data_IF_494665131889
#
_entry.id   IF_494665131889
#
_cell.length_a   1.000
_cell.length_b   1.000
_cell.length_c   1.000
_cell.angle_alpha   90.00
_cell.angle_beta   90.00
_cell.angle_gamma   90.00
#
_symmetry.space_group_name_H-M   'P 1'
#
loop_
_entity.id
_entity.type
_entity.pdbx_description
1 polymer ?
#
# COMPACT_ATOMS: atom_id res chain seq x y z
N UNK A 1 -25.14 7.75 -1.07
CA UNK A 1 -23.61 7.75 -1.88
C UNK A 1 -23.80 8.94 -2.88
N UNK A 2 -23.20 9.94 -3.44
CA UNK A 2 -23.24 10.59 -4.36
C UNK A 2 -22.36 9.30 -5.84
N UNK A 3 -23.40 9.35 -6.51
CA UNK A 3 -23.34 8.61 -7.92
C UNK A 3 -22.23 9.10 -9.01
N UNK A 4 -20.80 8.40 -9.75
CA UNK A 4 -20.63 9.39 -10.20
C UNK A 4 -21.33 8.95 -11.98
N UNK A 5 -21.49 9.67 -12.78
CA UNK A 5 -22.18 9.61 -13.88
C UNK A 5 -21.31 10.27 -15.23
N UNK A 6 -21.27 8.97 -16.09
CA UNK A 6 -20.41 9.37 -17.16
C UNK A 6 -20.85 8.74 -18.35
N UNK A 7 -20.58 9.27 -19.49
CA UNK A 7 -21.48 8.89 -21.14
C UNK A 7 -20.75 7.16 -20.55
N UNK A 8 -21.68 6.64 -21.26
CA UNK A 8 -21.26 5.14 -21.50
C UNK A 8 -21.25 4.18 -20.35
N UNK A 9 -21.25 4.46 -18.87
CA UNK A 9 -21.85 3.84 -17.59
C UNK A 9 -22.64 3.00 -17.88
N UNK A 10 -23.69 2.77 -18.64
CA UNK A 10 -24.65 1.91 -18.49
C UNK A 10 -24.47 0.85 -19.32
N UNK A 11 -23.25 0.99 -20.36
CA UNK A 11 -23.08 -0.08 -21.31
C UNK A 11 -22.18 -1.08 -20.51
N UNK A 12 -21.14 -0.39 -19.25
CA UNK A 12 -19.67 -1.08 -19.11
C UNK A 12 -20.46 -1.89 -17.56
N UNK A 13 -21.30 -1.22 -16.37
CA UNK A 13 -21.58 -1.72 -15.25
C UNK A 13 -21.77 -2.84 -15.29
N UNK A 14 -22.65 -3.19 -16.50
CA UNK A 14 -23.00 -5.29 -16.11
C UNK A 14 -21.83 -5.81 -17.00
N UNK A 15 -21.13 -4.75 -17.66
CA UNK A 15 -20.35 -6.00 -18.55
C UNK A 15 -19.59 -6.78 -18.28
N UNK A 16 -18.67 -6.67 -17.03
CA UNK A 16 -17.99 -7.45 -16.57
C UNK A 16 -18.74 -9.24 -16.57
N UNK A 17 -19.95 -9.48 -16.41
CA UNK A 17 -20.62 -10.45 -16.24
C UNK A 17 -20.97 -11.06 -18.01
N UNK A 18 -21.04 -10.05 -18.90
CA UNK A 18 -20.64 -10.67 -20.39
C UNK A 18 -19.48 -11.08 -21.14
N UNK A 19 -18.49 -11.07 -20.03
CA UNK A 19 -17.12 -10.86 -20.49
C UNK A 19 -16.59 -12.71 -21.14
N UNK A 20 -16.63 -13.07 -21.63
CA UNK A 20 -16.42 -14.75 -21.98
C UNK A 20 -15.22 -15.06 -20.98
N UNK A 21 -15.57 -16.70 -20.42
CA UNK A 21 -14.41 -17.27 -19.78
C UNK A 21 -13.53 -17.81 -21.05
N UNK A 22 -12.40 -17.20 -21.07
CA UNK A 22 -11.22 -17.90 -21.26
C UNK A 22 -10.49 -19.37 -20.83
N UNK A 23 -10.18 -19.95 -21.64
CA UNK A 23 -9.33 -21.37 -21.03
C UNK A 23 -7.60 -21.04 -21.07
N UNK A 24 -7.25 -20.74 -19.66
CA UNK A 24 -5.65 -20.35 -19.29
C UNK A 24 -4.63 -21.85 -19.85
N UNK A 25 -3.86 -21.39 -21.12
CA UNK A 25 -3.35 -22.30 -21.66
C UNK A 25 -1.80 -22.07 -21.19
N UNK A 26 -0.99 -23.05 -20.48
CA UNK A 26 0.50 -23.32 -20.07
C UNK A 26 1.27 -23.18 -21.00
N UNK A 27 2.13 -22.02 -21.09
CA UNK A 27 2.69 -22.17 -22.71
C UNK A 27 4.04 -22.89 -22.61
N UNK A 28 4.75 -22.62 -20.96
CA UNK A 28 5.98 -22.59 -20.26
C UNK A 28 6.03 -22.73 -19.15
N UNK A 29 6.79 -23.11 -18.30
CA UNK A 29 7.52 -22.55 -17.24
C UNK A 29 8.89 -22.02 -17.06
N UNK A 30 9.17 -21.68 -15.87
CA UNK A 30 10.69 -20.51 -15.93
C UNK A 30 11.07 -20.95 -14.55
N UNK A 31 12.29 -20.79 -14.04
CA UNK A 31 13.36 -21.23 -13.24
C UNK A 31 14.79 -20.60 -12.84
N UNK A 32 15.55 -20.98 -12.42
CA UNK A 32 16.73 -20.52 -12.25
C UNK A 32 17.80 -21.00 -13.32
N UNK A 33 17.50 -22.12 -13.78
CA UNK A 33 17.66 -22.73 -15.48
C UNK A 33 17.04 -22.32 -16.59
N UNK A 34 16.50 -21.62 -16.72
CA UNK A 34 15.37 -20.91 -17.64
C UNK A 34 14.21 -21.23 -17.94
N UNK A 35 13.55 -21.18 -18.74
CA UNK A 35 12.85 -21.56 -19.83
C UNK A 35 12.76 -23.19 -20.06
N UNK A 36 11.59 -23.90 -19.81
CA UNK A 36 11.32 -25.24 -19.85
C UNK A 36 9.58 -25.65 -20.54
N UNK A 37 9.05 -26.60 -21.33
CA UNK A 37 7.61 -26.87 -21.56
C UNK A 37 7.55 -27.49 -20.48
N UNK A 38 8.39 -28.70 -19.92
CA UNK A 38 7.88 -29.31 -18.86
C UNK A 38 7.32 -28.50 -17.41
N UNK A 39 6.02 -28.55 -17.01
CA UNK A 39 5.61 -28.28 -15.64
C UNK A 39 6.63 -28.40 -14.53
N UNK A 40 7.22 -27.01 -13.80
CA UNK A 40 7.80 -27.44 -12.76
C UNK A 40 7.23 -27.05 -11.21
N UNK A 41 5.89 -27.24 -11.38
CA UNK A 41 5.58 -26.95 -10.25
C UNK A 41 4.91 -25.87 -9.27
N UNK A 42 5.49 -24.95 -10.22
CA UNK A 42 5.48 -23.51 -9.94
C UNK A 42 3.79 -22.94 -9.96
N UNK A 43 3.05 -22.23 -8.56
CA UNK A 43 1.87 -22.00 -8.58
C UNK A 43 1.96 -20.34 -8.96
N UNK A 44 3.15 -20.06 -9.19
CA UNK A 44 3.05 -18.21 -10.05
C UNK A 44 3.04 -18.38 -11.13
N UNK A 45 1.50 -17.85 -11.61
CA UNK A 45 1.81 -17.20 -12.96
C UNK A 45 1.98 -15.54 -13.91
N UNK A 46 2.63 -15.96 -14.68
CA UNK A 46 2.00 -15.03 -15.95
C UNK A 46 1.52 -15.32 -16.70
N UNK A 47 -0.06 -14.08 -16.66
CA UNK A 47 -0.37 -14.43 -17.95
C UNK A 47 -0.83 -13.41 -18.99
N UNK A 48 -0.74 -13.99 -20.00
CA UNK A 48 -0.12 -13.14 -21.01
C UNK A 48 -1.49 -13.04 -22.18
N UNK A 49 -2.23 -11.62 -22.28
CA UNK A 49 -3.25 -11.48 -23.13
C UNK A 49 -4.12 -10.17 -22.38
N UNK A 50 -5.26 -10.16 -23.27
CA UNK A 50 -6.03 -8.72 -22.29
C UNK A 50 -6.44 -9.01 -21.05
N UNK A 51 -6.36 -8.25 -20.02
CA UNK A 51 -6.94 -7.98 -18.83
C UNK A 51 -8.36 -8.61 -18.28
N UNK A 52 -8.91 -7.66 -18.90
CA UNK A 52 -10.05 -8.11 -18.64
C UNK A 52 -10.95 -9.84 -18.81
N UNK A 53 -10.54 -10.24 -19.74
CA UNK A 53 -10.71 -11.49 -20.25
C UNK A 53 -9.71 -12.45 -19.43
N UNK A 54 -8.55 -12.14 -19.16
CA UNK A 54 -8.03 -12.52 -18.03
C UNK A 54 -8.30 -12.40 -16.44
N UNK A 55 -8.76 -11.94 -16.20
CA UNK A 55 -9.46 -11.57 -14.72
C UNK A 55 -11.25 -12.49 -14.79
N UNK A 56 -11.68 -12.37 -15.93
CA UNK A 56 -12.88 -13.28 -15.82
C UNK A 56 -12.60 -14.69 -15.93
N UNK A 57 -11.56 -15.08 -16.04
CA UNK A 57 -10.69 -16.39 -16.40
C UNK A 57 -10.12 -17.53 -15.25
N UNK A 58 -10.05 -15.85 -14.32
CA UNK A 58 -9.50 -16.58 -12.93
C UNK A 58 -10.78 -16.71 -11.99
N UNK A 59 -11.80 -16.00 -12.12
CA UNK A 59 -13.11 -16.38 -11.23
C UNK A 59 -13.19 -17.98 -10.57
N UNK A 60 -13.17 -18.69 -11.91
CA UNK A 60 -13.31 -20.22 -11.63
C UNK A 60 -12.76 -21.25 -10.53
N UNK A 61 -11.19 -20.73 -10.52
CA UNK A 61 -10.58 -20.24 -9.84
C UNK A 61 -9.91 -19.74 -8.16
N UNK A 62 -10.02 -18.58 -8.06
CA UNK A 62 -9.39 -17.84 -7.57
C UNK A 62 -10.60 -16.52 -6.85
N UNK A 63 -11.79 -16.95 -7.43
CA UNK A 63 -12.82 -15.63 -6.69
C UNK A 63 -12.89 -16.20 -5.19
N UNK A 64 -12.88 -14.87 -4.60
CA UNK A 64 -12.68 -14.95 -3.18
C UNK A 64 -11.85 -15.12 -2.60
N UNK A 65 -10.67 -15.36 -2.90
CA UNK A 65 -9.09 -16.34 -2.86
C UNK A 65 -7.92 -15.25 -2.47
N UNK A 66 -7.97 -14.11 -2.97
CA UNK A 66 -6.67 -13.55 -3.61
C UNK A 66 -6.73 -12.61 -2.40
N UNK A 67 -5.62 -12.22 -1.47
CA UNK A 67 -5.19 -11.78 -0.64
C UNK A 67 -5.13 -10.20 -0.57
N UNK A 68 -4.21 -9.79 -1.53
CA UNK A 68 -3.67 -8.84 -2.06
C UNK A 68 -3.80 -8.38 -3.60
N UNK A 69 -4.32 -7.47 -3.67
CA UNK A 69 -4.62 -6.91 -5.32
C UNK A 69 -3.26 -5.20 -5.01
N UNK A 70 -2.49 -5.59 -5.87
CA UNK A 70 -1.40 -4.29 -6.45
C UNK A 70 -2.36 -4.30 -7.82
N UNK A 71 -2.72 -2.99 -7.84
CA UNK A 71 -2.64 -2.39 -9.68
C UNK A 71 -2.00 -1.34 -9.84
N UNK A 72 -1.18 -0.34 -11.12
CA UNK A 72 -0.69 0.14 -11.93
C UNK A 72 -1.36 1.14 -13.04
N UNK A 73 -2.53 1.21 -12.84
CA UNK A 73 -3.30 1.38 -14.58
C UNK A 73 -2.84 2.50 -14.79
N UNK A 74 -3.07 2.93 -16.09
CA UNK A 74 -3.06 3.97 -16.91
C UNK A 74 -3.68 5.63 -16.30
N UNK A 75 -2.49 6.26 -16.27
CA UNK A 75 -3.10 7.60 -15.22
C UNK A 75 -3.55 8.61 -16.61
N UNK A 76 -3.91 8.20 -17.45
CA UNK A 76 -4.62 9.07 -18.52
C UNK A 76 -3.98 10.35 -18.59
N UNK A 77 -2.63 10.70 -18.53
CA UNK A 77 -2.56 11.63 -18.54
C UNK A 77 -2.49 12.75 -19.72
N UNK A 78 -2.52 12.36 -21.41
CA UNK A 78 -2.74 12.88 -21.97
C UNK A 78 -1.37 12.97 -23.35
N UNK A 79 0.11 12.63 -22.24
CA UNK A 79 0.53 12.35 -23.11
C UNK A 79 0.25 11.81 -24.45
N UNK A 80 0.71 11.75 -25.62
CA UNK A 80 0.32 11.14 -26.90
C UNK A 80 1.71 10.62 -27.73
N UNK A 81 2.43 10.70 -27.18
CA UNK A 81 4.08 10.05 -27.39
C UNK A 81 4.55 9.20 -26.66
N UNK A 82 3.74 8.13 -26.55
CA UNK A 82 4.54 7.31 -25.11
C UNK A 82 4.20 5.90 -25.66
N UNK A 83 4.72 5.21 -25.20
CA UNK A 83 5.19 3.47 -26.34
C UNK A 83 4.52 2.76 -25.21
N UNK A 84 4.37 3.23 -24.27
CA UNK A 84 3.50 2.77 -23.03
C UNK A 84 2.26 3.55 -23.16
N UNK A 85 1.43 2.80 -23.26
CA UNK A 85 -0.19 3.23 -23.93
C UNK A 85 -1.26 4.18 -22.55
N UNK A 86 -0.51 5.39 -22.06
CA UNK A 86 -0.81 5.58 -20.37
C UNK A 86 -2.09 6.07 -21.29
N UNK A 87 -2.94 6.19 -22.83
CA UNK A 87 -3.91 6.79 -23.42
C UNK A 87 -5.02 5.73 -23.81
N UNK A 88 -5.89 5.35 -23.28
CA UNK A 88 -7.05 4.31 -23.85
C UNK A 88 -7.44 4.74 -25.53
N UNK A 89 -6.19 5.64 -26.07
CA UNK A 89 -6.67 5.19 -27.42
C UNK A 89 -5.45 3.60 -28.13
N UNK A 90 -5.42 3.25 -27.25
CA UNK A 90 -4.79 1.95 -27.61
C UNK A 90 -5.74 1.09 -28.53
N UNK A 91 -5.69 0.79 -29.87
CA UNK A 91 -6.79 0.00 -30.90
C UNK A 91 -7.33 -0.52 -30.43
N UNK A 92 -6.77 -1.72 -29.43
CA UNK A 92 -7.61 -2.78 -28.70
C UNK A 92 -8.64 -2.14 -27.99
N UNK A 93 -8.22 -1.26 -27.30
CA UNK A 93 -9.21 -0.98 -26.06
C UNK A 93 -10.19 0.55 -26.61
N UNK A 94 -10.12 0.90 -28.06
CA UNK A 94 -10.81 2.00 -28.59
C UNK A 94 -11.68 1.02 -29.70
N UNK A 95 -11.32 -0.41 -30.08
CA UNK A 95 -12.14 -1.41 -30.85
C UNK A 95 -13.05 -2.23 -30.05
N UNK A 96 -12.68 -2.15 -28.76
CA UNK A 96 -13.33 -2.36 -27.64
C UNK A 96 -14.63 -1.29 -27.05
N UNK A 97 -14.30 -0.19 -26.97
CA UNK A 97 -14.87 1.16 -26.73
C UNK A 97 -15.88 0.73 -27.54
N UNK A 98 -15.84 1.29 -29.37
CA UNK A 98 -16.49 1.13 -29.83
C UNK A 98 -17.54 0.10 -30.13
N UNK A 99 -17.46 -1.09 -30.08
CA UNK A 99 -18.15 -2.36 -29.90
C UNK A 99 -18.89 -2.48 -28.49
N UNK A 100 -18.47 -1.64 -27.51
CA UNK A 100 -18.97 -1.78 -26.12
C UNK A 100 -20.02 -0.46 -25.84
N UNK A 101 -19.46 0.42 -26.25
CA UNK A 101 -20.28 2.08 -25.95
C UNK A 101 -20.98 2.50 -27.25
N UNK A 102 -20.62 2.01 -28.61
CA UNK A 102 -20.82 2.57 -29.54
C UNK A 102 -21.04 3.29 -30.00
N UNK A 103 -22.22 4.43 -30.83
CA UNK A 103 -21.60 5.45 -31.80
C UNK A 103 -21.15 6.55 -30.24
N UNK A 104 -21.76 6.46 -28.84
CA UNK A 104 -21.79 7.09 -28.17
C UNK A 104 -20.06 7.05 -27.47
N UNK A 105 -19.09 6.26 -28.58
CA UNK A 105 -17.50 6.64 -28.14
C UNK A 105 -17.65 7.22 -29.18
N UNK A 106 -17.84 8.56 -29.97
CA UNK A 106 -16.76 9.29 -30.61
C UNK A 106 -16.96 10.75 -29.64
N UNK A 107 -18.36 10.98 -28.81
CA UNK A 107 -18.48 11.89 -27.72
C UNK A 107 -17.92 11.58 -26.52
N UNK A 108 -16.85 10.75 -26.10
CA UNK A 108 -16.36 10.57 -25.24
C UNK A 108 -15.22 11.32 -24.69
N UNK A 109 -15.48 12.08 -23.39
CA UNK A 109 -14.09 12.49 -23.42
C UNK A 109 -13.36 11.76 -22.90
N UNK A 110 -11.81 12.05 -22.77
CA UNK A 110 -10.80 11.10 -21.99
C UNK A 110 -10.98 10.51 -20.78
N UNK A 111 -11.82 11.02 -20.19
CA UNK A 111 -12.17 10.10 -18.29
C UNK A 111 -13.22 9.54 -18.68
N UNK A 112 -14.17 9.81 -19.33
CA UNK A 112 -15.23 8.55 -19.84
C UNK A 112 -14.86 7.51 -20.33
N UNK A 113 -13.93 7.49 -20.98
CA UNK A 113 -12.91 6.52 -21.81
C UNK A 113 -12.09 5.39 -20.75
N UNK A 114 -11.74 6.20 -19.84
CA UNK A 114 -10.85 5.84 -18.38
C UNK A 114 -11.85 4.75 -17.71
N UNK A 115 -12.86 5.74 -17.30
CA UNK A 115 -13.88 4.83 -16.47
C UNK A 115 -14.39 3.74 -17.31
N UNK A 116 -15.08 4.08 -18.17
CA UNK A 116 -15.56 2.49 -18.96
C UNK A 116 -14.15 1.45 -19.36
N UNK A 117 -13.46 2.05 -19.22
CA UNK A 117 -12.42 0.82 -19.42
C UNK A 117 -11.98 0.30 -18.08
N UNK A 118 -11.96 1.15 -17.00
CA UNK A 118 -11.69 0.24 -15.60
C UNK A 118 -13.12 -0.25 -14.90
N UNK A 119 -14.08 0.08 -14.93
CA UNK A 119 -15.06 0.04 -14.09
C UNK A 119 -15.51 -1.40 -14.46
N UNK A 120 -15.24 -2.27 -15.44
CA UNK A 120 -16.00 -3.67 -15.17
C UNK A 120 -14.36 -4.38 -14.87
N UNK A 121 -13.26 -4.02 -15.12
CA UNK A 121 -12.16 -4.40 -13.99
C UNK A 121 -11.92 -4.50 -13.10
N UNK A 122 -12.17 -3.41 -12.17
CA UNK A 122 -12.57 -3.61 -10.55
C UNK A 122 -13.69 -4.22 -10.37
N UNK A 123 -14.64 -4.19 -11.14
CA UNK A 123 -15.17 -5.31 -10.47
C UNK A 123 -15.21 -6.66 -10.49
N UNK A 124 -14.03 -7.07 -11.21
CA UNK A 124 -13.77 -8.33 -11.55
C UNK A 124 -12.82 -8.58 -10.30
N UNK A 125 -12.22 -7.87 -9.50
CA UNK A 125 -10.97 -7.53 -9.22
C UNK A 125 -11.95 -7.65 -7.39
N UNK A 126 -12.37 -7.04 -7.89
CA UNK A 126 -13.61 -6.91 -6.30
C UNK A 126 -14.05 -8.20 -5.99
N UNK A 127 -14.27 -9.16 -6.87
CA UNK A 127 -14.97 -10.64 -6.76
C UNK A 127 -13.78 -11.67 -6.47
N UNK A 128 -12.57 -11.29 -6.80
CA UNK A 128 -11.43 -12.09 -7.10
C UNK A 128 -10.74 -12.04 -5.40
N UNK A 129 -11.02 -10.87 -4.79
CA UNK A 129 -10.63 -10.29 -3.59
C UNK A 129 -11.47 -11.04 -2.45
N UNK A 130 -10.53 -12.28 -1.18
CA UNK A 130 -10.64 -12.56 -0.26
C UNK A 130 -11.63 -11.64 0.64
N UNK A 131 -12.56 -12.31 1.56
CA UNK A 131 -13.43 -11.27 2.54
C UNK A 131 -12.43 -10.51 3.40
N UNK A 132 -11.12 -10.85 3.80
CA UNK A 132 -9.96 -10.05 4.71
C UNK A 132 -9.13 -9.21 3.51
N UNK A 133 -9.44 -9.59 1.80
CA UNK A 133 -8.07 -9.21 0.91
C UNK A 133 -8.82 -7.45 0.77
N UNK A 134 -7.64 -7.18 0.33
CA UNK A 134 -7.35 -5.00 0.32
C UNK A 134 -6.51 -5.46 -1.36
N UNK A 135 -7.03 -4.35 -1.83
CA UNK A 135 -6.77 -3.72 -2.97
C UNK A 135 -6.21 -2.08 -2.55
N UNK A 136 -4.71 -2.30 -3.49
CA UNK A 136 -4.09 -0.91 -3.41
C UNK A 136 -4.32 -0.46 -5.03
N UNK A 137 -4.19 0.52 -5.46
CA UNK A 137 -4.37 1.49 -7.27
C UNK A 137 -2.88 2.69 -6.76
N UNK A 138 -2.46 2.88 -7.42
CA UNK A 138 -2.06 3.58 -8.07
C UNK A 138 -2.41 4.54 -8.68
N UNK A 139 -1.91 6.10 -8.72
CA UNK A 139 -2.79 6.82 -9.31
C UNK A 139 -2.49 8.54 -9.15
N UNK A 140 -2.16 9.24 -10.55
CA UNK A 140 -2.11 10.55 -9.87
C UNK A 140 -3.23 11.45 -9.59
N UNK A 141 -2.69 12.37 -9.59
CA UNK A 141 -4.07 13.85 -9.61
C UNK A 141 -5.03 13.72 -10.78
N UNK A 142 -4.46 13.57 -11.95
CA UNK A 142 -5.79 13.68 -13.42
C UNK A 142 -6.87 12.91 -12.57
N UNK A 143 -6.67 10.97 -12.39
CA UNK A 143 -7.92 10.16 -12.28
C UNK A 143 -8.26 10.07 -11.12
N UNK A 144 -7.21 10.66 -9.91
CA UNK A 144 -7.69 10.24 -8.68
C UNK A 144 -9.30 10.69 -8.18
N UNK A 145 -9.96 11.77 -8.13
CA UNK A 145 -10.96 11.73 -7.76
C UNK A 145 -12.21 11.12 -8.49
N UNK A 146 -11.80 10.58 -9.66
CA UNK A 146 -13.03 9.85 -10.20
C UNK A 146 -12.99 8.44 -9.88
N UNK A 147 -11.58 8.02 -9.78
CA UNK A 147 -11.52 6.43 -9.09
C UNK A 147 -11.77 6.27 -7.80
N UNK A 148 -11.57 7.37 -7.08
CA UNK A 148 -12.25 7.46 -5.65
C UNK A 148 -13.77 7.17 -5.46
N UNK A 149 -14.55 7.56 -6.71
CA UNK A 149 -16.07 7.93 -6.54
C UNK A 149 -16.19 6.62 -6.94
N UNK A 150 -15.66 5.65 -8.13
CA UNK A 150 -16.08 4.67 -8.79
C UNK A 150 -15.37 3.36 -7.47
N UNK A 151 -14.44 3.56 -6.78
CA UNK A 151 -13.96 2.45 -5.69
C UNK A 151 -14.91 2.70 -4.60
N UNK A 152 -15.58 3.84 -4.13
CA UNK A 152 -16.61 3.95 -2.75
C UNK A 152 -18.18 3.45 -4.25
N UNK A 153 -18.46 3.33 -4.79
CA UNK A 153 -19.21 2.93 -5.46
C UNK A 153 -19.40 1.23 -5.67
N UNK A 154 -17.80 0.75 -5.75
CA UNK A 154 -17.92 -0.86 -6.31
C UNK A 154 -17.70 -1.49 -4.84
N UNK A 155 -16.75 -1.06 -3.93
CA UNK A 155 -16.71 -1.16 -2.53
C UNK A 155 -17.43 -1.26 -1.81
N UNK A 156 -17.87 0.03 -1.74
CA UNK A 156 -18.48 0.69 -0.75
C UNK A 156 -17.58 1.65 0.00
N UNK A 157 -18.21 3.09 0.50
CA UNK A 157 -17.47 4.39 1.25
C UNK A 157 -16.78 3.54 2.51
N UNK A 158 -17.37 2.51 3.26
CA UNK A 158 -17.19 1.77 5.40
C UNK A 158 -16.09 0.93 4.54
N UNK A 159 -15.62 0.62 3.40
CA UNK A 159 -14.93 -0.28 2.99
C UNK A 159 -13.00 0.32 2.55
N UNK A 160 -13.00 1.65 2.60
CA UNK A 160 -11.80 2.73 2.77
C UNK A 160 -11.37 2.49 3.63
N UNK A 161 -9.91 2.03 3.58
CA UNK A 161 -9.10 2.03 4.04
C UNK A 161 -8.13 3.54 4.76
N UNK A 162 -7.32 4.34 3.37
CA UNK A 162 -6.91 5.21 3.59
C UNK A 162 -6.61 5.30 1.84
N UNK A 163 -5.71 6.89 1.71
CA UNK A 163 -5.70 7.52 0.73
C UNK A 163 -4.24 7.83 0.99
N UNK A 164 -2.80 6.90 0.32
CA UNK A 164 -1.64 7.14 0.45
C UNK A 164 -1.18 7.90 -0.51
N UNK A 165 -0.44 9.06 0.02
CA UNK A 165 0.51 9.91 -0.59
C UNK A 165 1.85 9.39 -0.76
N UNK A 166 2.30 9.29 -1.83
CA UNK A 166 3.53 9.06 -2.25
C UNK A 166 4.00 9.93 -2.56
N UNK A 167 5.54 10.12 -1.94
CA UNK A 167 5.98 11.56 -2.56
C UNK A 167 7.30 10.41 -3.67
N UNK A 168 6.90 11.01 -4.67
CA UNK A 168 7.62 10.12 -5.99
C UNK A 168 9.09 10.86 -6.22
N UNK A 169 9.37 11.97 -6.01
CA UNK A 169 10.61 12.62 -6.32
C UNK A 169 10.99 13.78 -5.27
N UNK A 170 11.93 13.77 -5.22
CA UNK A 170 13.13 14.62 -4.05
C UNK A 170 12.68 16.28 -4.19
N UNK A 171 12.07 16.60 -5.61
CA UNK A 171 12.24 17.77 -5.92
C UNK A 171 12.79 18.35 -7.04
N UNK A 172 12.92 19.19 -7.09
CA UNK A 172 13.30 19.98 -8.80
C UNK A 172 12.25 20.23 -9.65
N UNK A 173 12.42 20.69 -10.90
CA UNK A 173 11.38 20.95 -12.11
C UNK A 173 10.84 21.77 -12.38
N UNK A 174 12.02 23.18 -12.48
CA UNK A 174 12.38 24.66 -12.82
C UNK A 174 10.86 24.56 -13.98
N UNK A 175 10.31 23.49 -14.55
CA UNK A 175 9.64 23.43 -15.83
C UNK A 175 8.16 23.99 -15.98
N UNK A 176 7.80 23.83 -14.26
CA UNK A 176 6.20 24.11 -13.99
C UNK A 176 6.12 25.91 -13.70
N UNK A 177 5.29 26.49 -14.50
CA UNK A 177 4.65 27.79 -14.76
C UNK A 177 3.98 28.07 -12.81
N UNK A 178 3.78 26.86 -12.06
CA UNK A 178 2.83 27.31 -11.18
C UNK A 178 3.39 26.73 -10.18
N UNK A 179 3.08 24.49 -9.94
CA UNK A 179 3.15 24.21 -9.07
C UNK A 179 4.10 22.85 -9.53
N UNK A 180 4.92 22.87 -8.84
CA UNK A 180 5.16 21.15 -8.98
C UNK A 180 4.97 19.98 -8.18
N UNK A 181 4.47 19.03 -8.93
CA UNK A 181 3.41 17.80 -8.33
C UNK A 181 4.84 16.63 -8.26
N UNK A 182 5.29 16.74 -7.12
CA UNK A 182 6.08 15.62 -5.85
C UNK A 182 5.17 14.53 -5.50
N UNK A 183 4.42 13.92 -6.06
CA UNK A 183 3.71 12.58 -5.20
C UNK A 183 2.70 12.46 -6.41
N UNK A 184 2.32 11.10 -5.56
CA UNK A 184 0.90 10.22 -6.77
C UNK A 184 0.12 9.91 -5.51
N UNK A 185 -0.67 9.04 -5.88
CA UNK A 185 -1.30 8.21 -4.40
C UNK A 185 -1.56 7.00 -5.19
N UNK A 186 -2.39 6.81 -3.66
CA UNK A 186 -2.67 5.30 -3.93
C UNK A 186 -3.83 4.98 -3.03
N UNK A 187 -4.77 4.84 -3.87
CA UNK A 187 -6.05 3.98 -2.88
C UNK A 187 -5.79 3.21 -2.37
N UNK A 188 -6.51 2.68 -1.37
CA UNK A 188 -6.78 1.60 -0.64
C UNK A 188 -7.73 1.05 0.16
N UNK A 189 -8.15 0.11 -0.11
CA UNK A 189 -10.02 0.02 -0.24
C UNK A 189 -9.83 -1.97 0.39
N UNK A 190 -10.42 -2.07 1.40
CA UNK A 190 -10.61 -3.53 1.90
C UNK A 190 -11.83 -4.31 0.80
N UNK A 191 -12.22 -5.26 0.60
CA UNK A 191 -13.43 -6.16 -0.03
C UNK A 191 -14.30 -6.01 1.80
N UNK A 192 -14.13 -6.14 2.91
CA UNK A 192 -15.02 -5.90 3.95
C UNK A 192 -14.06 -5.45 5.08
N UNK A 193 -13.97 -4.50 5.26
CA UNK A 193 -13.17 -3.65 6.44
C UNK A 193 -13.13 -4.39 7.22
N UNK A 194 -14.10 -4.85 8.07
CA UNK A 194 -14.03 -5.62 9.35
C UNK A 194 -13.68 -6.71 9.32
N UNK A 195 -13.30 -7.50 8.58
CA UNK A 195 -12.54 -8.62 8.30
C UNK A 195 -10.92 -8.84 8.76
N UNK A 196 -10.54 -7.53 8.09
CA UNK A 196 -9.03 -7.06 7.32
C UNK A 196 -8.24 -7.23 8.76
N UNK A 197 -8.37 -6.47 10.14
CA UNK A 197 -7.51 -7.00 11.20
C UNK A 197 -6.88 -5.79 11.50
N UNK A 198 -5.72 -5.68 12.08
CA UNK A 198 -4.46 -4.86 12.52
C UNK A 198 -3.49 -4.70 11.10
N UNK A 199 -3.41 -3.75 10.19
CA UNK A 199 -2.69 -3.47 9.33
C UNK A 199 -1.12 -2.54 10.22
N UNK A 200 -0.41 -3.35 9.96
CA UNK A 200 0.49 -3.00 10.91
C UNK A 200 2.55 -3.52 9.86
N UNK A 201 3.32 -2.75 10.07
CA UNK A 201 4.60 -2.69 9.46
C UNK A 201 5.69 -3.62 10.50
N UNK A 202 6.87 -4.03 9.74
CA UNK A 202 8.19 -3.83 10.95
C UNK A 202 8.29 -2.54 11.01
N UNK A 203 9.32 -2.04 11.91
CA UNK A 203 10.19 -0.89 11.65
C UNK A 203 10.94 -0.90 11.34
N UNK A 204 10.89 0.22 9.98
CA UNK A 204 11.85 0.74 9.26
C UNK A 204 13.25 1.13 9.75
N UNK A 205 14.61 1.32 8.61
CA UNK A 205 15.35 1.49 9.12
C UNK A 205 15.39 2.85 9.83
N UNK A 206 14.97 3.62 9.65
CA UNK A 206 14.59 5.08 9.96
C UNK A 206 14.03 4.98 11.31
N UNK A 207 13.51 4.18 11.58
CA UNK A 207 12.98 3.79 13.33
C UNK A 207 14.28 3.03 13.85
N UNK A 208 15.07 1.87 13.40
CA UNK A 208 15.94 0.85 13.74
C UNK A 208 17.62 1.48 14.01
N UNK A 209 17.79 3.03 13.87
CA UNK A 209 18.61 3.76 14.25
C UNK A 209 18.54 4.46 15.62
N UNK A 210 17.09 4.34 16.12
CA UNK A 210 16.94 5.08 17.80
C UNK A 210 17.15 4.39 18.40
N UNK A 211 17.00 2.83 18.20
CA UNK A 211 16.96 1.66 18.73
C UNK A 211 18.91 1.28 19.47
N UNK A 212 19.22 2.46 20.36
CA UNK A 212 20.46 2.33 20.37
C UNK A 212 21.59 1.77 21.84
N UNK A 213 20.29 1.86 22.76
CA UNK A 213 20.64 0.93 23.87
C UNK A 213 20.47 -0.93 23.55
N UNK A 214 21.37 -1.28 24.59
CA UNK A 214 21.35 -2.67 25.18
C UNK A 214 21.65 -2.67 26.71
N UNK A 215 20.22 -3.67 27.17
CA UNK A 215 20.85 -4.04 28.65
C UNK A 215 20.70 -5.37 28.75
N UNK A 216 20.09 -6.36 30.31
CA UNK A 216 20.05 -7.49 30.29
C UNK A 216 19.44 -8.68 30.10
N UNK A 217 17.92 -7.81 29.18
CA UNK A 217 16.92 -7.98 28.00
C UNK A 217 17.33 -8.18 26.57
N UNK A 218 18.51 -7.97 25.95
CA UNK A 218 18.53 -7.78 25.21
C UNK A 218 18.31 -9.10 24.15
N UNK A 219 18.78 -10.40 25.19
CA UNK A 219 19.05 -11.19 24.32
C UNK A 219 17.53 -11.99 23.86
N UNK A 220 15.87 -11.00 24.33
CA UNK A 220 14.87 -11.58 24.26
C UNK A 220 14.38 -10.19 23.48
N UNK A 221 14.24 -9.15 24.13
CA UNK A 221 13.99 -8.34 23.58
C UNK A 221 14.46 -7.15 23.19
N UNK A 222 15.53 -7.03 22.24
CA UNK A 222 16.77 -6.80 21.36
C UNK A 222 16.97 -5.40 21.90
N UNK A 223 17.85 -4.51 21.27
CA UNK A 223 17.92 -3.00 21.96
C UNK A 223 16.62 -2.06 21.98
N UNK A 224 17.13 -1.45 22.77
CA UNK A 224 16.15 -0.37 23.05
C UNK A 224 16.22 1.08 23.16
N UNK A 225 15.18 2.23 22.92
CA UNK A 225 14.99 3.81 23.07
C UNK A 225 14.44 3.79 24.01
N UNK A 226 15.26 4.87 24.25
CA UNK A 226 14.14 6.04 25.55
C UNK A 226 13.39 6.57 24.94
N UNK A 227 11.83 6.67 25.70
CA UNK A 227 10.89 7.43 25.57
C UNK A 227 10.21 8.19 26.41
N UNK A 228 9.72 9.74 26.29
CA UNK A 228 9.20 9.87 27.51
C UNK A 228 8.41 9.69 28.42
N UNK A 229 8.11 9.21 29.49
CA UNK A 229 7.25 8.75 30.39
C UNK A 229 5.90 10.09 30.80
N UNK A 230 6.45 11.32 30.30
CA UNK A 230 5.73 12.40 30.66
C UNK A 230 4.68 13.08 29.65
N UNK A 231 3.93 13.60 29.16
CA UNK A 231 3.30 13.86 28.54
C UNK A 231 2.46 15.12 28.40
N UNK A 232 2.56 16.47 27.90
CA UNK A 232 1.76 17.81 27.83
C UNK A 232 0.76 18.37 27.12
N UNK A 233 0.31 17.12 25.83
CA UNK A 233 -0.14 16.83 24.96
C UNK A 233 -1.34 16.78 25.05
N UNK A 234 -1.75 15.45 25.70
CA UNK A 234 -2.99 15.28 25.78
C UNK A 234 -3.96 15.49 26.78
N UNK A 235 -5.07 15.53 27.04
CA UNK A 235 -6.62 15.86 27.93
C UNK A 235 -5.86 15.11 29.27
N UNK A 236 -6.60 16.18 30.13
CA UNK A 236 -6.01 16.21 31.74
C UNK A 236 -7.19 14.66 31.91
N UNK A 237 -6.09 13.95 32.47
CA UNK A 237 -6.53 12.91 33.09
C UNK A 237 -5.86 12.67 34.79
N UNK A 238 -6.42 13.10 35.88
CA UNK A 238 -6.36 12.73 37.32
C UNK A 238 -5.65 11.79 37.47
N UNK A 239 -6.19 10.84 37.35
CA UNK A 239 -5.34 9.57 37.89
C UNK A 239 -4.11 8.87 36.75
N UNK A 240 -3.35 10.21 36.16
CA UNK A 240 -2.19 9.92 35.32
C UNK A 240 -1.32 10.83 36.32
N UNK A 241 -1.93 11.65 37.05
CA UNK A 241 -1.17 12.73 37.96
C UNK A 241 -0.51 12.17 39.33
N UNK A 242 0.27 11.22 39.77
CA UNK A 242 1.23 10.71 40.62
C UNK A 242 2.24 10.72 41.23
N UNK A 243 3.49 10.77 41.75
CA UNK A 243 4.77 10.28 42.07
C UNK A 243 5.19 9.41 41.96
N UNK A 244 6.63 9.39 41.06
CA UNK A 244 7.12 8.34 41.49
C UNK A 244 8.67 8.44 42.17
N UNK A 245 8.75 7.70 42.89
CA UNK A 245 10.21 7.73 43.78
C UNK A 245 11.16 7.05 43.50
N UNK A 246 12.44 7.90 43.48
CA UNK A 246 13.78 7.34 42.90
C UNK A 246 15.19 7.64 43.94
N UNK A 247 15.50 6.72 44.75
CA UNK A 247 16.92 7.55 45.41
C UNK A 247 16.59 8.77 46.52
N UNK A 248 15.59 8.43 47.05
CA UNK A 248 14.54 9.36 48.34
C UNK A 248 13.87 10.75 47.52
N UNK A 249 14.08 11.01 46.18
CA UNK A 249 13.07 12.37 45.54
C UNK A 249 12.03 11.49 44.88
N UNK A 250 11.03 12.41 45.50
CA UNK A 250 9.35 12.69 45.21
C UNK A 250 9.42 13.14 43.70
N UNK A 251 9.21 12.38 42.40
CA UNK A 251 9.25 13.13 41.14
C UNK A 251 8.25 13.18 40.75
N UNK A 252 7.75 14.04 39.94
CA UNK A 252 5.95 14.40 39.65
C UNK A 252 6.10 14.70 38.23
N UNK A 253 5.07 14.59 37.27
CA UNK A 253 5.14 15.14 35.77
C UNK A 253 4.59 16.10 35.69
N UNK A 254 5.26 16.59 34.86
CA UNK A 254 4.66 18.51 34.41
C UNK A 254 3.20 18.52 34.10
N UNK A 255 2.34 17.63 33.62
CA UNK A 255 1.41 17.46 33.66
C UNK A 255 0.07 16.41 33.88
N UNK A 256 1.00 15.47 33.01
CA UNK A 256 0.77 13.94 33.57
C UNK A 256 1.72 12.53 33.06
N UNK A 257 1.81 11.88 33.70
CA UNK A 257 2.23 10.17 32.99
C UNK A 257 1.28 9.82 31.93
N UNK A 258 2.24 8.92 30.90
CA UNK A 258 1.37 8.53 29.77
C UNK A 258 0.69 6.91 30.25
N UNK A 259 1.23 6.58 31.54
CA UNK A 259 0.97 4.85 32.22
C UNK A 259 0.02 5.28 33.79
N UNK A 260 -0.61 4.00 33.95
CA UNK A 260 -1.70 4.08 35.18
C UNK A 260 -0.45 4.23 35.77
N UNK A 261 -0.86 4.58 37.78
CA UNK A 261 0.09 3.93 38.75
C UNK A 261 1.09 2.87 38.63
N UNK A 262 0.01 1.64 38.92
CA UNK A 262 0.83 0.06 38.68
C UNK A 262 1.69 -0.25 37.52
N UNK A 263 1.00 0.05 36.25
CA UNK A 263 2.12 -0.06 35.33
C UNK A 263 3.01 0.31 35.17
N UNK A 264 3.36 1.88 36.01
CA UNK A 264 4.57 2.74 35.89
C UNK A 264 5.23 2.26 36.92
N UNK A 265 4.82 1.58 38.01
CA UNK A 265 5.28 0.79 39.65
C UNK A 265 6.24 -0.42 38.86
N UNK A 266 5.30 -1.36 38.14
CA UNK A 266 5.68 -2.36 37.75
C UNK A 266 6.83 -2.39 36.61
N UNK A 267 6.73 -1.21 35.84
CA UNK A 267 7.89 -0.92 35.11
C UNK A 267 9.11 -0.25 35.89
N UNK A 268 9.09 0.26 36.69
CA UNK A 268 10.02 0.81 37.68
C UNK A 268 10.64 -0.88 38.31
N UNK A 269 9.60 -1.69 39.01
CA UNK A 269 10.49 -3.03 39.50
C UNK A 269 11.53 -3.92 38.82
N UNK A 270 10.90 -3.68 36.90
CA UNK A 270 11.28 -4.27 36.12
C UNK A 270 12.69 -4.13 35.49
N UNK A 271 13.16 -2.25 36.27
CA UNK A 271 14.37 -1.67 35.37
C UNK A 271 13.91 -1.24 34.03
N UNK A 272 12.35 -1.01 33.62
CA UNK A 272 12.36 -0.38 32.29
C UNK A 272 12.31 0.95 32.83
N UNK A 273 12.43 2.13 33.54
CA UNK A 273 12.53 3.10 33.80
C UNK A 273 13.68 3.74 33.81
N UNK A 274 14.15 5.03 33.11
CA UNK A 274 15.36 5.65 33.38
C UNK A 274 15.11 6.78 33.83
N UNK A 275 15.54 6.91 34.88
CA UNK A 275 15.38 8.32 36.03
C UNK A 275 16.91 9.27 35.46
N UNK A 276 16.53 10.25 35.06
CA UNK A 276 17.52 11.48 34.36
C UNK A 276 17.40 13.04 35.51
N UNK A 277 18.44 13.50 35.87
CA UNK A 277 18.08 14.55 36.82
C UNK A 277 18.96 15.74 35.95
N UNK A 278 18.56 16.60 35.19
CA UNK A 278 19.53 17.94 34.67
C UNK A 278 18.85 19.39 35.48
N UNK A 279 19.67 19.76 35.97
CA UNK A 279 19.07 21.18 36.55
C UNK A 279 18.96 21.68 37.75
N UNK A 280 18.32 20.30 38.56
CA UNK A 280 17.55 20.13 39.50
C UNK A 280 15.98 19.91 39.17
N UNK A 281 16.28 19.73 37.77
CA UNK A 281 14.87 18.82 36.62
C UNK A 281 14.98 17.47 36.95
N UNK A 282 14.25 16.64 37.22
CA UNK A 282 13.81 15.50 37.10
C UNK A 282 13.00 15.00 35.78
N UNK A 283 13.52 13.99 35.21
CA UNK A 283 12.69 13.55 33.74
C UNK A 283 13.03 11.58 33.93
N UNK A 284 11.87 11.59 33.62
CA UNK A 284 11.90 9.68 33.48
C UNK A 284 11.48 9.65 32.35
N UNK A 285 11.99 8.42 31.66
CA UNK A 285 11.92 7.64 30.04
C UNK A 285 11.13 5.92 30.65
N UNK A 286 11.17 5.81 29.49
CA UNK A 286 10.71 3.88 29.67
C UNK A 286 11.36 3.75 28.69
N UNK A 287 11.80 2.57 28.96
CA UNK A 287 12.69 1.84 28.01
C UNK A 287 11.68 0.82 26.95
N UNK A 288 11.80 1.30 25.68
CA UNK A 288 11.11 0.96 24.65
C UNK A 288 11.68 -0.24 23.51
N UNK A 289 11.74 -1.13 23.93
CA UNK A 289 12.28 -2.25 23.48
C UNK A 289 11.79 -2.50 22.06
N UNK A 290 13.03 -3.01 21.03
CA UNK A 290 12.63 -3.45 19.31
C UNK A 290 11.57 -4.94 19.96
N UNK A 291 11.58 -5.73 20.66
CA UNK A 291 10.86 -6.71 20.48
C UNK A 291 10.14 -7.05 21.91
N UNK A 292 8.62 -7.05 21.78
CA UNK A 292 7.92 -7.52 23.20
C UNK A 292 8.63 -8.46 23.82
N UNK A 293 7.66 -8.76 25.38
CA UNK A 293 8.38 -9.93 26.05
C UNK A 293 8.65 -11.29 25.82
N UNK A 294 7.95 -11.60 24.63
CA UNK A 294 7.57 -12.72 24.07
C UNK A 294 8.66 -13.42 23.33
N UNK A 295 9.69 -12.03 22.69
CA UNK A 295 10.61 -11.72 21.81
C UNK A 295 10.19 -11.31 20.65
N UNK A 296 9.14 -11.13 19.97
CA UNK A 296 8.24 -11.17 18.75
C UNK A 296 8.95 -9.45 18.81
N UNK A 297 9.19 -9.22 17.60
CA UNK A 297 9.47 -7.67 17.03
C UNK A 297 8.13 -6.94 16.93
N UNK A 298 8.06 -5.90 17.37
CA UNK A 298 7.13 -4.98 17.30
C UNK A 298 6.84 -4.13 16.14
N UNK A 299 5.70 -4.01 15.57
CA UNK A 299 5.29 -3.34 14.28
C UNK A 299 4.71 -2.32 15.05
N UNK A 300 4.34 -1.41 13.67
CA UNK A 300 3.59 0.15 13.78
C UNK A 300 2.71 0.06 12.68
N UNK A 301 1.75 1.12 12.73
CA UNK A 301 1.19 1.44 11.82
C UNK A 301 2.01 2.21 10.51
N UNK A 302 1.53 1.90 9.60
CA UNK A 302 1.61 2.96 8.13
C UNK A 302 1.50 4.31 8.41
N UNK A 303 2.06 4.68 8.03
CA UNK A 303 2.21 6.36 7.77
C UNK A 303 1.37 6.46 6.06
N UNK A 304 0.36 7.21 6.28
CA UNK A 304 -0.14 7.91 5.16
C UNK A 304 0.66 8.76 4.00
N UNK A 305 1.65 9.08 4.72
CA UNK A 305 2.69 9.70 3.84
C UNK A 305 3.71 9.00 3.73
N UNK A 306 4.28 8.47 2.30
CA UNK A 306 5.20 7.63 2.42
C UNK A 306 6.35 8.02 1.39
N UNK A 307 7.49 8.30 1.96
CA UNK A 307 8.38 9.11 1.93
C UNK A 307 9.70 8.38 1.93
N UNK A 308 10.66 8.38 1.09
CA UNK A 308 12.33 8.13 0.81
C UNK A 308 12.39 6.86 -0.20
N UNK A 309 10.87 6.76 -0.37
CA UNK A 309 11.33 5.52 -1.69
C UNK A 309 11.01 6.23 -3.01
N UNK A 310 11.71 6.71 -3.69
CA UNK A 310 11.07 7.01 -5.50
C UNK A 310 11.49 6.66 -6.73
N UNK A 311 10.94 7.37 -7.23
CA UNK A 311 10.71 6.63 -8.73
C UNK A 311 12.30 6.14 -9.19
N UNK A 312 13.37 6.88 -9.12
CA UNK A 312 14.40 6.48 -9.65
C UNK A 312 15.17 5.27 -8.94
N UNK A 313 14.96 4.41 -8.12
CA UNK A 313 14.78 2.93 -7.36
C UNK A 313 14.02 2.23 -8.40
N UNK A 314 12.99 2.22 -9.02
CA UNK A 314 12.37 1.42 -10.46
C UNK A 314 13.18 1.69 -11.47
N UNK A 315 13.79 2.36 -11.95
CA UNK A 315 14.61 2.39 -12.93
C UNK A 315 15.89 1.76 -12.82
N UNK A 316 16.71 1.65 -11.58
CA UNK A 316 18.02 1.33 -11.06
C UNK A 316 17.87 -0.40 -10.95
N UNK A 317 16.35 -0.67 -10.07
CA UNK A 317 16.23 -2.36 -10.50
C UNK A 317 16.29 -2.89 -12.19
N UNK A 318 15.40 -2.26 -12.86
CA UNK A 318 15.25 -2.45 -14.33
C UNK A 318 16.12 -2.61 -14.83
N UNK A 319 17.55 -1.67 -14.69
CA UNK A 319 18.72 -1.31 -15.24
C UNK A 319 19.59 -3.02 -14.60
N UNK A 320 19.62 -3.35 -12.97
CA UNK A 320 20.17 -4.22 -13.26
C UNK A 320 19.78 -5.53 -13.09
N UNK A 321 18.22 -5.49 -14.03
CA UNK A 321 18.01 -6.99 -13.78
C UNK A 321 18.47 -7.25 -15.45
N UNK A 322 17.70 -6.12 -16.46
CA UNK A 322 17.68 -6.41 -17.75
C UNK A 322 19.09 -5.40 -18.58
N UNK A 323 20.04 -5.26 -17.91
CA UNK A 323 21.41 -4.28 -17.96
C UNK A 323 20.88 -2.79 -18.71
N UNK A 324 19.67 -2.67 -19.30
CA UNK A 324 19.47 -1.46 -19.81
C UNK A 324 18.47 -0.57 -18.55
N UNK A 325 18.28 0.79 -18.08
CA UNK A 325 17.45 1.10 -18.02
C UNK A 325 16.78 1.81 -18.58
N UNK A 326 16.78 1.35 -19.79
CA UNK A 326 15.16 2.30 -20.90
C UNK A 326 14.75 1.05 -21.24
N UNK A 327 14.80 0.21 -20.82
CA UNK A 327 13.99 -1.25 -20.92
C UNK A 327 12.18 -1.00 -20.87
N UNK A 328 12.34 -0.54 -19.66
CA UNK A 328 10.74 0.21 -19.42
C UNK A 328 10.56 1.50 -19.08
N UNK A 329 9.87 2.30 -19.34
CA UNK A 329 9.60 3.55 -18.87
C UNK A 329 8.70 3.24 -17.84
N UNK A 330 9.56 4.81 -16.36
CA UNK A 330 8.59 4.45 -15.70
C UNK A 330 8.08 3.61 -14.60
N UNK A 331 9.61 2.70 -14.79
CA UNK A 331 8.97 1.74 -13.61
C UNK A 331 9.04 1.95 -11.87
N UNK A 332 7.74 1.47 -11.56
CA UNK A 332 7.54 1.42 -10.18
C UNK A 332 8.59 0.75 -9.26
N UNK A 333 9.39 1.33 -8.03
CA UNK A 333 10.37 0.76 -7.00
C UNK A 333 9.45 -0.75 -6.60
N UNK A 334 10.01 -1.34 -6.73
CA UNK A 334 10.09 -2.50 -5.83
C UNK A 334 10.12 -2.63 -4.54
N UNK A 335 10.45 -1.51 -3.85
CA UNK A 335 10.60 -1.71 -2.51
C UNK A 335 9.20 -0.84 -1.87
N UNK A 336 8.19 -0.03 -2.81
CA UNK A 336 7.23 0.81 -2.89
C UNK A 336 5.98 0.10 -3.16
N UNK A 337 6.22 -1.27 -4.26
CA UNK A 337 5.41 -2.57 -3.89
C UNK A 337 5.47 -3.38 -2.30
N UNK A 338 6.73 -4.03 -2.53
CA UNK A 338 6.96 -4.43 -1.23
C UNK A 338 6.05 -3.77 -0.10
N UNK A 339 6.18 -2.48 -0.17
CA UNK A 339 5.35 -1.82 1.62
C UNK A 339 4.30 -2.38 1.66
N UNK A 340 3.45 -2.33 0.70
CA UNK A 340 2.13 -2.35 0.77
C UNK A 340 1.75 -3.98 0.84
N UNK A 341 2.76 -4.83 0.26
CA UNK A 341 2.25 -6.48 0.19
C UNK A 341 2.77 -6.93 2.01
N UNK A 342 3.63 -6.44 2.30
CA UNK A 342 3.84 -6.04 3.63
C UNK A 342 3.25 -6.38 5.03
N UNK A 343 2.28 -4.81 4.73
CA UNK A 343 0.95 -4.66 5.48
C UNK A 343 0.29 -5.46 5.03
N UNK A 344 -0.65 -6.44 4.14
CA UNK A 344 -1.91 -7.47 4.24
C UNK A 344 -1.53 -8.99 3.92
N UNK A 345 -0.35 -9.18 3.43
CA UNK A 345 0.17 -10.48 3.29
C UNK A 345 1.12 -11.49 3.48
N UNK A 346 0.74 -12.51 3.96
CA UNK A 346 1.86 -13.49 4.44
C UNK A 346 2.47 -14.35 3.20
N UNK A 347 3.82 -15.17 3.66
CA UNK A 347 4.18 -15.87 2.33
C UNK A 347 3.11 -16.89 1.48
N UNK A 348 2.29 -17.55 2.13
CA UNK A 348 1.07 -18.21 1.23
C UNK A 348 0.13 -17.65 0.59
N UNK A 349 -0.32 -16.31 0.83
CA UNK A 349 -1.09 -15.36 0.43
C UNK A 349 -1.25 -15.32 -1.11
N UNK A 350 -2.50 -15.25 -1.90
CA UNK A 350 -2.25 -15.50 -3.13
C UNK A 350 -2.25 -13.41 -3.55
N UNK A 351 -1.23 -12.89 -4.15
CA UNK A 351 -1.10 -11.53 -4.12
C UNK A 351 -1.71 -11.82 -6.22
N UNK A 352 -2.26 -10.35 -6.43
CA UNK A 352 -2.69 -10.21 -7.87
C UNK A 352 -2.16 -8.99 -8.26
N UNK A 353 -1.52 -9.01 -9.87
CA UNK A 353 -1.63 -7.46 -9.94
C UNK A 353 -2.30 -7.43 -12.02
N UNK A 354 -2.83 -7.05 -12.02
CA UNK A 354 -3.78 -7.53 -13.42
C UNK A 354 -2.99 -6.24 -14.16
N UNK A 355 -1.68 -5.09 -14.50
CA UNK A 355 -1.46 -3.92 -14.96
C UNK A 355 0.01 -4.50 -14.69
N UNK A 356 0.38 -5.39 -14.94
CA UNK A 356 1.78 -5.67 -14.96
C UNK A 356 3.04 -4.76 -15.36
N UNK A 357 2.71 -4.47 -16.28
CA UNK A 357 3.92 -2.74 -16.50
C UNK A 357 5.23 -3.88 -16.71
N UNK A 358 6.13 -2.76 -15.94
CA UNK A 358 7.26 -3.46 -15.79
C UNK A 358 7.23 -5.04 -14.71
N UNK A 359 7.02 -5.44 -14.54
CA UNK A 359 6.94 -6.66 -13.92
C UNK A 359 7.31 -6.61 -12.40
N UNK A 360 6.73 -5.34 -11.75
CA UNK A 360 7.82 -4.86 -10.44
C UNK A 360 6.74 -5.72 -9.26
N UNK A 361 5.88 -6.25 -9.56
CA UNK A 361 5.37 -6.78 -8.54
C UNK A 361 5.56 -8.37 -8.88
N UNK A 362 6.17 -9.07 -9.80
CA UNK A 362 6.67 -10.68 -9.59
C UNK A 362 7.84 -10.12 -9.05
#
# INVERSE_FOLDING_TARGET
MPTLEWIGKEKVVNHHLEVPYRVLERKYSFDENGQTEADNGSENMIIHGDNLEALKSLLPRYEGRVKCIYIDPPYNTGNEGWVYNDNVNDPHIKAWLNKTVGKEGEDLSRHDKWLCMMYPRLKLLQKLLAEDGVIFISIDEIEHRYLELVMDEIFGSANRIDTFVWQNNYGGGAKSNYVVHLHEYVLCFAKNLSTVGKIELPPDENILKYYKYKDEKFNIRGPYRLQPLATTSMDERPNLRYPLYYEGHEIWPAKQWFWSKERALEAQSNNELVFSEKNGKWSVNYKQYLNSADGTQRKSKPYSIITGIYTQAGTKAIKEIMGNGKAFDFPKPPELITYFLQMISGNDDIVLDSFAGSGTTA
#
